data_IF_796414203586
#
_entry.id   IF_796414203586
#
_cell.length_a   1.000
_cell.length_b   1.000
_cell.length_c   1.000
_cell.angle_alpha   90.00
_cell.angle_beta   90.00
_cell.angle_gamma   90.00
#
_symmetry.space_group_name_H-M   'P 1'
#
loop_
_entity.id
_entity.type
_entity.pdbx_description
1 polymer ?
#
# COMPACT_ATOMS: atom_id res chain seq x y z
N UNK A 1 -9.94 32.61 33.19
CA UNK A 1 -8.88 31.83 32.72
C UNK A 1 -9.73 30.59 32.03
N UNK A 2 -9.77 30.92 30.44
CA UNK A 2 -10.15 30.34 29.49
C UNK A 2 -9.04 29.30 29.12
N UNK A 3 -9.08 28.34 29.37
CA UNK A 3 -8.17 26.69 29.19
C UNK A 3 -8.61 26.90 27.50
N UNK A 4 -7.58 27.86 26.54
CA UNK A 4 -7.38 27.29 25.30
C UNK A 4 -6.49 26.17 24.94
N UNK A 5 -7.46 24.97 25.53
CA UNK A 5 -6.94 23.50 25.01
C UNK A 5 -7.28 23.40 23.29
N UNK A 6 -6.37 24.34 22.43
CA UNK A 6 -6.53 24.01 21.30
C UNK A 6 -5.66 22.77 20.78
N UNK A 7 -6.57 21.55 20.62
CA UNK A 7 -5.89 20.41 20.31
C UNK A 7 -5.43 20.65 18.47
N UNK A 8 -4.50 20.18 18.92
CA UNK A 8 -3.87 20.41 16.88
C UNK A 8 -4.49 19.31 16.29
N UNK A 9 -5.44 19.42 15.63
CA UNK A 9 -5.44 18.30 15.22
C UNK A 9 -5.00 17.84 14.03
N UNK A 10 -4.19 16.77 14.42
CA UNK A 10 -3.63 16.61 13.42
C UNK A 10 -4.25 15.84 11.94
N UNK A 11 -3.39 16.22 11.00
CA UNK A 11 -4.00 16.09 9.63
C UNK A 11 -3.78 14.12 9.36
N UNK A 12 -4.01 13.62 8.57
CA UNK A 12 -3.70 12.50 7.99
C UNK A 12 -2.85 11.88 7.67
N UNK A 13 -1.93 13.18 6.91
CA UNK A 13 -0.39 13.48 6.55
C UNK A 13 0.60 13.38 7.43
N UNK A 14 0.11 13.30 8.78
CA UNK A 14 1.12 13.30 10.10
C UNK A 14 1.09 11.87 10.81
N UNK A 15 2.32 11.67 10.84
CA UNK A 15 2.92 10.17 11.60
C UNK A 15 1.98 10.24 13.11
N UNK A 16 2.20 11.37 13.89
CA UNK A 16 1.07 11.53 14.76
C UNK A 16 -0.32 10.76 15.19
N UNK A 17 -1.15 11.27 14.09
CA UNK A 17 -2.28 10.70 13.81
C UNK A 17 -3.14 9.32 13.41
N UNK A 18 -2.00 8.55 13.15
CA UNK A 18 -2.04 7.31 12.76
C UNK A 18 -1.72 6.61 13.91
N UNK A 19 -0.56 7.32 14.67
CA UNK A 19 0.14 6.35 15.58
C UNK A 19 -0.84 6.20 17.28
N UNK A 20 -1.52 7.60 17.29
CA UNK A 20 -2.54 7.56 17.74
C UNK A 20 -3.87 6.61 17.90
N UNK A 21 -4.05 6.53 16.67
CA UNK A 21 -5.08 5.47 16.29
C UNK A 21 -4.57 4.15 16.54
N UNK A 22 -3.29 3.53 16.49
CA UNK A 22 -3.17 2.51 16.91
C UNK A 22 -3.14 2.94 18.48
N UNK A 23 -2.41 3.32 19.16
CA UNK A 23 -2.32 3.07 20.71
C UNK A 23 -3.68 3.40 21.32
N UNK A 24 -4.78 4.37 20.42
CA UNK A 24 -6.26 4.24 21.53
C UNK A 24 -7.04 2.83 20.63
N UNK A 25 -6.44 1.61 19.39
CA UNK A 25 -7.20 0.80 19.21
C UNK A 25 -8.17 0.95 18.04
N UNK A 26 -8.35 2.09 17.36
CA UNK A 26 -8.95 2.30 16.60
C UNK A 26 -8.35 2.41 15.28
N UNK A 27 -8.59 0.79 15.06
CA UNK A 27 -8.18 0.23 13.44
C UNK A 27 -8.84 -0.75 12.79
N UNK A 28 -10.38 0.17 12.81
CA UNK A 28 -11.42 -0.54 12.50
C UNK A 28 -11.33 -1.05 10.87
N UNK A 29 -10.22 -0.56 9.99
CA UNK A 29 -9.39 -1.15 9.00
C UNK A 29 -8.60 -2.43 8.75
N UNK A 30 -8.24 -2.72 10.01
CA UNK A 30 -7.25 -4.04 10.28
C UNK A 30 -8.43 -5.65 9.98
N UNK A 31 -7.67 -6.36 9.18
CA UNK A 31 -8.93 -7.36 8.93
C UNK A 31 -8.16 -8.90 9.69
N UNK A 32 -6.95 -8.62 10.78
CA UNK A 32 -6.08 -9.78 11.41
C UNK A 32 -5.49 -10.72 10.83
N UNK A 33 -5.73 -10.35 9.42
CA UNK A 33 -5.18 -11.52 8.55
C UNK A 33 -4.67 -11.12 7.35
N UNK A 34 -4.05 -11.78 6.14
CA UNK A 34 -3.90 -11.29 4.52
C UNK A 34 -4.95 -11.21 4.23
N UNK A 35 -5.11 -10.50 3.16
CA UNK A 35 -6.42 -10.19 2.38
C UNK A 35 -6.50 -11.11 1.35
N UNK A 36 -7.59 -11.87 1.35
CA UNK A 36 -8.37 -13.05 0.27
C UNK A 36 -7.42 -12.57 -1.17
N UNK A 37 -8.07 -11.67 -1.80
CA UNK A 37 -7.48 -11.21 -2.88
C UNK A 37 -5.93 -10.77 -3.41
N UNK A 38 -5.01 -10.66 -2.04
CA UNK A 38 -3.41 -10.25 -2.11
C UNK A 38 -3.13 -11.88 -2.02
N UNK A 39 -3.94 -12.69 -1.17
CA UNK A 39 -3.32 -13.80 -0.85
C UNK A 39 -3.34 -14.72 -2.15
N UNK A 40 -4.18 -15.01 -2.84
CA UNK A 40 -4.27 -15.35 -4.10
C UNK A 40 -3.48 -14.57 -5.09
N UNK A 41 -2.98 -13.76 -5.18
CA UNK A 41 -1.97 -12.55 -6.26
C UNK A 41 -0.90 -13.11 -5.96
N UNK A 42 -0.39 -13.44 -4.24
CA UNK A 42 0.84 -13.92 -4.20
C UNK A 42 1.12 -15.47 -4.36
N UNK A 43 -0.50 -16.38 -4.43
CA UNK A 43 -0.13 -17.47 -4.51
C UNK A 43 0.30 -17.96 -5.91
N UNK A 44 -0.48 -16.51 -7.04
CA UNK A 44 -0.42 -16.59 -8.19
C UNK A 44 1.13 -16.17 -8.57
N UNK A 45 1.89 -15.34 -8.09
CA UNK A 45 3.46 -15.57 -7.95
C UNK A 45 4.63 -16.40 -7.60
N UNK A 46 3.80 -16.79 -6.71
CA UNK A 46 4.39 -18.73 -6.96
C UNK A 46 4.33 -19.64 -7.90
N UNK A 47 3.42 -19.32 -8.46
CA UNK A 47 2.90 -20.76 -9.03
C UNK A 47 3.25 -20.43 -10.66
N UNK A 48 3.95 -19.30 -10.98
CA UNK A 48 4.68 -18.52 -11.79
C UNK A 48 6.24 -18.45 -11.88
N UNK A 49 6.31 -19.33 -10.62
CA UNK A 49 7.93 -19.13 -10.10
C UNK A 49 8.70 -17.94 -9.97
N UNK A 50 7.94 -17.21 -9.72
CA UNK A 50 8.56 -15.77 -9.14
C UNK A 50 9.38 -15.68 -8.45
N UNK A 51 11.19 -15.61 -8.74
CA UNK A 51 11.54 -15.84 -7.97
C UNK A 51 11.67 -15.67 -6.17
N UNK A 52 12.04 -15.97 -4.96
CA UNK A 52 12.01 -15.89 -3.56
C UNK A 52 12.96 -14.08 -3.20
N UNK A 53 13.80 -13.79 -4.34
CA UNK A 53 14.70 -12.88 -3.89
C UNK A 53 14.05 -11.59 -4.80
N UNK A 54 13.23 -11.84 -5.38
CA UNK A 54 12.20 -10.43 -5.34
C UNK A 54 11.63 -9.62 -4.45
N UNK A 55 11.69 -7.74 -4.86
CA UNK A 55 12.21 -6.90 -4.20
C UNK A 55 10.91 -6.43 -3.99
N UNK A 56 10.29 -6.34 -3.01
CA UNK A 56 8.61 -5.94 -2.72
C UNK A 56 8.40 -5.44 -1.95
N UNK A 57 7.63 -4.67 -1.69
CA UNK A 57 7.16 -3.28 -0.83
C UNK A 57 5.83 -3.58 -0.12
N UNK A 58 5.31 -3.35 0.72
CA UNK A 58 4.19 -2.99 1.32
C UNK A 58 4.23 -1.69 1.65
N UNK A 59 3.87 -0.59 1.44
CA UNK A 59 2.99 0.87 1.64
C UNK A 59 1.99 0.90 2.55
N UNK A 60 2.39 1.87 4.11
CA UNK A 60 1.38 1.92 4.79
C UNK A 60 0.86 1.35 5.53
N UNK A 61 1.67 -0.10 5.86
CA UNK A 61 1.26 -1.55 6.22
C UNK A 61 0.56 -1.61 7.03
N UNK A 62 0.48 -1.06 8.11
CA UNK A 62 0.10 -1.01 9.44
C UNK A 62 0.83 -2.78 10.23
N UNK A 63 -0.48 -3.36 10.71
CA UNK A 63 -0.05 -4.62 10.92
C UNK A 63 0.81 -5.49 9.68
N UNK A 64 0.75 -5.13 8.86
CA UNK A 64 1.73 -5.75 7.46
C UNK A 64 1.61 -7.40 7.19
N UNK A 65 0.00 -7.64 7.23
CA UNK A 65 -0.03 -8.90 7.16
C UNK A 65 0.24 -9.94 5.62
N UNK A 66 0.43 -8.73 4.84
CA UNK A 66 0.69 -9.48 3.54
C UNK A 66 2.25 -9.84 3.50
N UNK A 67 3.18 -8.54 4.36
CA UNK A 67 4.43 -8.91 4.13
C UNK A 67 4.46 -10.20 5.19
N UNK A 68 3.98 -10.49 6.19
CA UNK A 68 3.65 -11.64 6.88
C UNK A 68 3.84 -13.07 6.10
N UNK A 69 2.94 -12.87 5.17
CA UNK A 69 2.54 -14.21 4.48
C UNK A 69 3.79 -14.25 3.48
N UNK A 70 4.29 -13.03 2.67
CA UNK A 70 4.95 -13.32 1.98
C UNK A 70 6.66 -14.22 2.79
N UNK A 71 6.90 -13.40 3.99
CA UNK A 71 8.21 -13.76 4.42
C UNK A 71 7.57 -15.59 4.97
N UNK A 72 6.79 -15.57 5.01
CA UNK A 72 6.14 -17.57 5.38
C UNK A 72 6.09 -18.09 4.43
N UNK A 73 6.02 -17.88 2.95
CA UNK A 73 6.32 -18.47 1.99
C UNK A 73 7.85 -18.15 1.38
N UNK A 74 8.72 -17.64 2.11
CA UNK A 74 9.87 -17.88 1.79
C UNK A 74 10.60 -16.47 0.93
N UNK A 75 9.82 -15.71 0.53
CA UNK A 75 10.45 -14.63 0.01
C UNK A 75 11.46 -13.49 1.04
N UNK A 76 12.60 -13.60 0.51
CA UNK A 76 13.74 -12.81 1.33
C UNK A 76 14.14 -11.41 1.89
N UNK A 77 13.23 -10.25 0.32
CA UNK A 77 13.32 -9.13 0.10
C UNK A 77 12.33 -8.40 0.63
N UNK A 78 11.22 -8.81 1.21
CA UNK A 78 10.00 -8.02 1.61
C UNK A 78 10.45 -6.43 2.65
N UNK A 79 9.87 -5.51 2.19
CA UNK A 79 9.94 -4.39 2.95
C UNK A 79 8.83 -3.58 3.40
N UNK A 80 8.55 -3.13 4.26
CA UNK A 80 7.31 -2.76 4.98
C UNK A 80 7.52 -1.36 5.39
N UNK A 81 6.60 -0.44 5.14
CA UNK A 81 6.98 0.88 5.33
C UNK A 81 5.99 1.57 6.17
N UNK A 82 6.03 2.37 6.71
CA UNK A 82 4.76 3.07 8.02
C UNK A 82 5.06 4.08 8.86
N UNK A 83 4.30 5.12 8.70
CA UNK A 83 4.81 6.47 10.19
C UNK A 83 4.62 5.88 11.06
N UNK A 84 3.57 4.82 11.56
CA UNK A 84 3.20 4.54 12.68
C UNK A 84 4.41 3.16 13.51
N UNK A 85 5.07 3.52 14.85
CA UNK A 85 5.94 2.32 15.47
C UNK A 85 5.14 1.17 15.90
N UNK A 86 4.04 1.64 16.72
CA UNK A 86 3.44 0.36 17.15
C UNK A 86 3.38 -0.91 16.13
N UNK A 87 2.44 -0.36 15.18
CA UNK A 87 2.55 -1.52 13.90
C UNK A 87 3.64 -2.45 13.50
N UNK A 88 4.96 -2.02 13.39
CA UNK A 88 5.89 -2.55 12.94
C UNK A 88 6.38 -2.76 14.32
N UNK A 89 6.30 -2.85 15.38
CA UNK A 89 6.99 -3.18 16.92
C UNK A 89 5.26 -4.54 16.75
N UNK A 90 4.63 -4.47 16.77
CA UNK A 90 3.67 -5.99 17.03
C UNK A 90 4.45 -6.67 15.59
N UNK A 91 4.62 -6.25 14.40
CA UNK A 91 4.99 -6.99 13.60
C UNK A 91 6.45 -7.45 13.78
N UNK A 92 7.17 -7.09 14.44
CA UNK A 92 8.43 -7.61 14.61
C UNK A 92 8.38 -8.72 15.64
N UNK A 93 7.72 -8.53 16.62
CA UNK A 93 7.25 -9.54 17.81
C UNK A 93 6.31 -10.82 17.28
N UNK A 94 5.51 -10.33 16.14
CA UNK A 94 5.19 -12.20 15.46
C UNK A 94 6.15 -12.15 14.41
N UNK A 95 6.95 -11.86 13.93
CA UNK A 95 8.38 -12.34 12.77
C UNK A 95 9.16 -12.07 13.11
N UNK A 96 10.05 -12.56 14.56
CA UNK A 96 11.36 -12.33 15.19
C UNK A 96 12.42 -12.78 13.88
N UNK A 97 12.37 -13.44 12.73
CA UNK A 97 13.14 -13.67 11.66
C UNK A 97 13.30 -12.60 10.83
N UNK A 98 12.39 -11.86 10.63
CA UNK A 98 11.77 -10.73 9.54
C UNK A 98 13.45 -10.50 9.89
N UNK A 99 14.05 -9.21 8.51
CA UNK A 99 15.19 -8.86 8.28
C UNK A 99 14.69 -7.15 9.19
N UNK A 100 15.12 -7.22 10.51
CA UNK A 100 14.68 -5.16 10.74
C UNK A 100 15.46 -4.51 10.12
N UNK A 101 16.08 -4.54 9.26
CA UNK A 101 16.32 -3.63 7.88
C UNK A 101 15.39 -3.00 7.16
N UNK A 102 14.60 -4.11 7.24
CA UNK A 102 13.49 -4.31 5.76
C UNK A 102 12.15 -3.89 6.32
N UNK A 103 12.22 -3.54 7.92
CA UNK A 103 11.34 -2.52 8.63
C UNK A 103 11.31 -1.09 8.72
N UNK A 104 10.79 0.13 7.59
CA UNK A 104 11.31 1.21 7.59
C UNK A 104 10.02 2.07 8.52
N UNK A 105 10.61 2.92 9.65
CA UNK A 105 9.43 3.41 10.57
C UNK A 105 9.85 4.73 9.61
N UNK A 106 9.12 4.99 8.12
CA UNK A 106 9.48 6.12 7.43
C UNK A 106 7.98 6.83 6.90
N UNK A 107 8.02 8.04 6.19
CA UNK A 107 7.21 8.90 5.51
C UNK A 107 7.23 7.69 4.30
N UNK A 108 6.61 7.00 3.45
CA UNK A 108 6.66 6.24 2.14
C UNK A 108 6.97 7.62 1.03
N UNK A 109 6.12 9.00 1.32
CA UNK A 109 6.54 10.10 0.56
C UNK A 109 8.27 10.55 0.19
N UNK A 110 8.84 10.44 1.62
CA UNK A 110 10.23 10.23 1.66
C UNK A 110 10.87 8.98 1.22
N UNK A 111 10.83 8.17 0.58
CA UNK A 111 11.43 6.63 0.32
C UNK A 111 12.44 7.60 -1.12
N UNK A 112 14.02 7.32 -0.83
CA UNK A 112 14.75 7.51 -1.91
C UNK A 112 14.59 6.24 -2.92
N UNK A 113 14.08 6.60 -4.15
CA UNK A 113 14.22 5.87 -5.44
C UNK A 113 15.64 5.29 -6.29
N UNK A 114 17.12 6.04 -5.35
CA UNK A 114 18.14 5.72 -6.06
C UNK A 114 18.67 4.09 -4.29
N UNK A 115 17.85 4.36 -3.89
CA UNK A 115 18.13 3.25 -2.81
C UNK A 115 17.05 2.00 -2.97
N UNK A 116 15.82 2.59 -3.37
CA UNK A 116 15.03 1.61 -3.32
C UNK A 116 14.05 1.16 -4.49
N UNK A 117 14.06 -0.02 -5.26
CA UNK A 117 13.65 -0.06 -6.02
C UNK A 117 12.83 -1.51 -6.21
N UNK A 118 11.77 -1.72 -6.86
CA UNK A 118 10.72 -3.03 -6.54
C UNK A 118 10.56 -3.99 -7.29
N UNK A 119 10.53 -5.09 -7.18
CA UNK A 119 9.66 -6.08 -8.59
C UNK A 119 8.20 -6.00 -8.45
N UNK A 120 7.81 -5.69 -6.55
CA UNK A 120 6.17 -5.82 -7.37
C UNK A 120 6.47 -4.56 -5.39
N UNK A 121 4.81 -3.93 -5.67
CA UNK A 121 4.75 -2.72 -4.69
C UNK A 121 3.18 -3.41 -4.28
N UNK A 122 2.51 -4.00 -3.12
CA UNK A 122 1.42 -4.73 -3.06
C UNK A 122 0.86 -3.36 -1.98
N UNK A 123 -0.12 -3.14 -2.19
CA UNK A 123 -0.92 -1.95 -1.63
C UNK A 123 -2.34 -2.54 -1.40
N UNK A 124 -2.65 -2.05 0.33
CA UNK A 124 -3.55 -2.92 0.97
C UNK A 124 -3.84 -1.40 2.18
N UNK A 125 -5.42 -0.95 1.66
CA UNK A 125 -6.11 -0.05 2.52
C UNK A 125 -5.02 1.27 2.73
N UNK A 126 -3.93 1.75 2.09
CA UNK A 126 -2.87 2.60 2.19
C UNK A 126 -3.20 3.71 1.36
N UNK A 127 -3.78 3.09 -0.03
CA UNK A 127 -4.52 4.85 -0.70
C UNK A 127 -5.46 5.13 -0.53
N UNK A 128 -6.20 4.65 0.52
CA UNK A 128 -7.34 5.05 0.62
C UNK A 128 -7.30 5.99 2.13
N UNK A 129 -5.96 5.48 3.00
CA UNK A 129 -5.54 6.68 4.03
C UNK A 129 -4.92 7.48 3.69
N UNK A 130 -4.87 8.37 2.31
CA UNK A 130 -3.84 9.42 2.16
C UNK A 130 -4.99 10.22 1.73
N UNK A 131 -5.08 11.69 1.61
CA UNK A 131 -5.45 12.93 1.85
C UNK A 131 -6.01 12.81 -0.13
N UNK A 132 -7.28 13.27 -0.61
CA UNK A 132 -7.38 12.90 -2.24
C UNK A 132 -6.09 14.04 -2.82
N UNK A 133 -5.86 15.45 -2.12
CA UNK A 133 -5.11 16.59 -2.85
C UNK A 133 -3.48 15.50 -3.44
N UNK A 134 -3.03 14.81 -2.35
CA UNK A 134 -1.73 14.03 -2.58
C UNK A 134 -1.70 12.78 -3.70
N UNK A 135 -2.84 12.09 -3.87
CA UNK A 135 -3.01 11.06 -4.80
C UNK A 135 -2.34 10.66 -6.13
N UNK A 136 -1.67 12.59 -6.40
CA UNK A 136 -1.20 12.20 -7.90
C UNK A 136 0.62 12.40 -7.29
N UNK A 137 0.41 12.64 -5.86
CA UNK A 137 2.14 12.43 -5.50
C UNK A 137 2.63 11.01 -5.16
N UNK A 138 1.70 10.27 -4.50
CA UNK A 138 1.31 8.44 -4.29
C UNK A 138 1.32 8.19 -5.74
N UNK A 139 0.57 8.77 -7.21
CA UNK A 139 1.05 7.81 -8.22
C UNK A 139 2.39 7.66 -8.65
N UNK A 140 2.88 9.37 -8.56
CA UNK A 140 4.45 9.65 -9.42
C UNK A 140 5.75 8.81 -8.13
N UNK A 141 4.82 8.60 -6.83
CA UNK A 141 6.31 7.92 -6.10
C UNK A 141 6.29 6.14 -6.05
N UNK A 142 4.74 6.23 -6.28
CA UNK A 142 4.77 4.45 -6.80
C UNK A 142 5.65 4.20 -8.04
N UNK A 143 5.25 4.84 -9.08
CA UNK A 143 6.01 4.59 -10.65
C UNK A 143 8.01 5.02 -10.17
N UNK A 144 8.46 6.26 -9.49
CA UNK A 144 9.63 5.99 -9.14
C UNK A 144 10.37 4.95 -8.41
N UNK A 145 9.58 4.28 -7.23
CA UNK A 145 9.86 2.80 -6.65
C UNK A 145 9.59 1.83 -7.12
N UNK A 146 8.93 1.74 -8.56
CA UNK A 146 8.86 0.36 -9.33
C UNK A 146 9.86 0.23 -10.60
N UNK A 147 10.90 -0.81 -10.69
CA UNK A 147 11.77 -0.94 -11.78
C UNK A 147 10.29 -1.22 -12.83
N UNK A 148 11.31 -0.88 -13.94
CA UNK A 148 10.94 -1.09 -15.66
C UNK A 148 10.09 -2.32 -15.80
N UNK A 149 10.15 -3.33 -15.24
CA UNK A 149 9.25 -4.82 -15.16
C UNK A 149 8.30 -4.49 -13.72
N UNK A 150 8.41 -3.88 -13.06
CA UNK A 150 7.49 -3.88 -11.96
C UNK A 150 6.23 -3.89 -12.01
N UNK A 151 6.00 -3.79 -10.94
CA UNK A 151 3.94 -4.36 -10.67
C UNK A 151 3.51 -3.49 -9.36
N UNK A 152 2.73 -2.27 -9.62
CA UNK A 152 1.72 -2.04 -8.51
C UNK A 152 0.53 -2.79 -8.35
N UNK A 153 0.20 -3.50 -7.50
CA UNK A 153 -0.79 -4.26 -7.12
C UNK A 153 -1.69 -4.69 -5.85
N UNK A 154 -2.92 -3.92 -5.73
CA UNK A 154 -3.77 -3.86 -4.37
C UNK A 154 -5.04 -3.92 -4.87
N UNK A 155 -5.79 -3.58 -4.02
CA UNK A 155 -7.63 -2.74 -3.89
C UNK A 155 -7.76 -1.39 -3.08
N UNK A 156 -8.55 -1.33 -4.05
CA UNK A 156 -9.06 0.24 -3.84
C UNK A 156 -10.57 0.39 -3.49
N UNK A 157 -10.70 1.01 -2.73
CA UNK A 157 -12.44 1.26 -2.39
C UNK A 157 -13.24 1.51 -3.21
N UNK A 158 -14.02 0.98 -4.31
CA UNK A 158 -14.87 1.68 -5.10
C UNK A 158 -16.49 2.23 -4.40
N UNK A 159 -16.53 3.46 -3.68
CA UNK A 159 -17.29 3.78 -2.89
C UNK A 159 -16.96 5.12 -2.21
N UNK A 160 -17.75 6.20 -1.78
CA UNK A 160 -17.33 7.70 -1.46
C UNK A 160 -17.70 6.97 0.10
N UNK A 161 -17.42 7.72 1.35
CA UNK A 161 -17.71 8.04 2.82
C UNK A 161 -17.93 9.09 3.04
N UNK A 162 -19.01 8.97 4.21
CA UNK A 162 -19.36 10.55 5.11
C UNK A 162 -18.58 10.64 5.59
N UNK A 163 -17.56 10.36 6.27
CA UNK A 163 -16.61 10.72 7.40
C UNK A 163 -15.40 10.05 6.17
N UNK A 164 -14.11 10.58 6.77
CA UNK A 164 -12.99 10.01 6.36
C UNK A 164 -11.51 10.67 7.59
N UNK A 165 -10.94 9.66 7.72
CA UNK A 165 -10.51 8.28 6.83
C UNK A 165 -11.24 7.39 6.91
N UNK A 166 -12.12 6.30 6.31
CA UNK A 166 -10.91 6.30 4.71
C UNK A 166 -11.53 6.95 3.69
N UNK A 167 -10.48 7.61 2.99
CA UNK A 167 -10.68 8.41 1.28
C UNK A 167 -11.58 7.29 0.52
N UNK A 168 -12.78 7.55 0.05
CA UNK A 168 -13.17 6.24 -1.30
C UNK A 168 -12.65 7.33 -2.76
N UNK A 169 -13.71 6.49 -3.57
CA UNK A 169 -13.49 7.29 -4.66
C UNK A 169 -14.07 6.34 -6.10
N UNK A 170 -14.46 6.57 -7.12
CA UNK A 170 -14.66 5.23 -8.21
C UNK A 170 -13.56 4.91 -9.29
N UNK A 171 -14.25 4.04 -9.82
CA UNK A 171 -13.32 3.59 -10.72
C UNK A 171 -12.75 4.61 -12.15
N UNK A 172 -13.70 5.66 -12.37
CA UNK A 172 -13.58 6.48 -13.10
C UNK A 172 -12.45 6.88 -12.71
N UNK A 173 -12.33 8.02 -11.29
CA UNK A 173 -11.47 8.54 -10.77
C UNK A 173 -9.83 8.15 -10.90
N UNK A 174 -10.10 6.59 -10.55
CA UNK A 174 -8.67 5.62 -10.26
C UNK A 174 -8.24 5.67 -11.76
N UNK A 175 -8.94 5.26 -12.92
CA UNK A 175 -8.24 5.12 -14.50
C UNK A 175 -8.40 6.15 -14.98
N UNK A 176 -8.77 7.64 -14.62
CA UNK A 176 -7.96 8.81 -14.94
C UNK A 176 -6.85 9.73 -14.27
N UNK A 177 -6.64 8.99 -13.15
CA UNK A 177 -5.52 9.34 -12.42
C UNK A 177 -4.39 8.55 -13.01
N UNK A 178 -5.11 6.95 -12.81
CA UNK A 178 -3.55 6.03 -13.09
C UNK A 178 -3.46 6.07 -14.63
N UNK A 179 -3.90 6.28 -15.48
CA UNK A 179 -2.99 6.40 -16.92
C UNK A 179 -2.50 7.55 -17.14
N UNK A 180 -1.99 8.32 -16.33
CA UNK A 180 -1.29 9.22 -16.56
C UNK A 180 -0.04 8.58 -15.74
N UNK A 181 0.52 7.59 -15.12
CA UNK A 181 1.51 7.42 -14.74
C UNK A 181 1.27 5.80 -15.16
N UNK A 182 0.76 5.15 -15.45
CA UNK A 182 1.04 3.67 -15.68
C UNK A 182 0.40 3.07 -16.79
N UNK A 183 0.72 2.08 -16.59
CA UNK A 183 -0.26 1.07 -17.90
C UNK A 183 -0.72 0.04 -16.77
N UNK A 184 -2.58 0.50 -17.11
CA UNK A 184 -3.49 0.05 -16.51
C UNK A 184 -3.32 -1.78 -17.05
N UNK A 185 -3.29 -2.95 -16.66
CA UNK A 185 -3.59 -4.28 -16.95
C UNK A 185 -4.88 -4.53 -16.18
N UNK A 186 -5.27 -3.95 -14.94
CA UNK A 186 -6.01 -4.51 -14.54
C UNK A 186 -6.62 -3.19 -13.65
N UNK A 187 -8.24 -3.40 -13.31
CA UNK A 187 -9.06 -2.59 -12.54
C UNK A 187 -10.38 -3.19 -12.82
N UNK A 188 -10.42 -3.78 -11.57
CA UNK A 188 -12.19 -4.82 -11.82
C UNK A 188 -12.58 -4.65 -10.84
N UNK A 189 -13.60 -4.90 -10.62
CA UNK A 189 -14.52 -5.10 -8.88
C UNK A 189 -13.69 -6.83 -8.57
N UNK A 190 -13.56 -6.29 -7.50
CA UNK A 190 -12.97 -7.68 -6.45
C UNK A 190 -14.26 -8.49 -6.36
N UNK A 191 -13.68 -9.92 -6.77
CA UNK A 191 -14.66 -10.56 -6.28
C UNK A 191 -14.78 -11.50 -5.13
N UNK A 192 -13.20 -11.58 -4.82
CA UNK A 192 -12.94 -12.39 -3.84
C UNK A 192 -13.09 -11.50 -2.00
N UNK A 193 -13.51 -10.36 -2.40
CA UNK A 193 -13.06 -9.49 -1.14
C UNK A 193 -13.73 -9.86 0.22
N UNK A 194 -13.63 -9.72 1.36
CA UNK A 194 -14.16 -10.06 2.58
C UNK A 194 -15.30 -9.71 2.62
N UNK A 195 -16.23 -10.20 3.75
CA UNK A 195 -17.79 -9.84 2.97
C UNK A 195 -18.11 -8.19 3.83
N UNK A 196 -17.51 -7.47 4.70
CA UNK A 196 -17.70 -6.44 4.93
C UNK A 196 -17.57 -5.49 3.61
N UNK A 197 -16.75 -6.13 2.42
CA UNK A 197 -15.74 -5.02 1.69
C UNK A 197 -16.26 -5.50 0.21
N UNK A 198 -17.07 -6.58 0.74
CA UNK A 198 -17.38 -7.14 -1.10
C UNK A 198 -18.76 -6.37 -1.93
N UNK A 199 -18.06 -6.42 -3.09
CA UNK A 199 -19.20 -5.28 -4.04
C UNK A 199 -18.47 -3.63 -3.50
N UNK A 200 -17.59 -3.48 -2.87
CA UNK A 200 -17.11 -2.31 -3.09
C UNK A 200 -15.48 -1.67 -3.25
N UNK A 201 -14.80 -3.17 -3.77
CA UNK A 201 -13.57 -3.11 -3.77
C UNK A 201 -13.22 -3.50 -5.53
N UNK A 202 -12.13 -2.50 -5.76
CA UNK A 202 -11.64 -2.84 -6.88
C UNK A 202 -9.81 -3.64 -6.83
N UNK A 203 -10.14 -4.89 -7.44
CA UNK A 203 -8.48 -4.99 -7.96
C UNK A 203 -8.00 -4.90 -9.37
N UNK A 204 -6.43 -4.62 -8.71
CA UNK A 204 -6.13 -3.40 -9.85
C UNK A 204 -4.54 -4.31 -9.99
N UNK A 205 -3.81 -4.19 -11.32
CA UNK A 205 -2.41 -4.35 -11.57
C UNK A 205 -2.04 -3.36 -12.65
N UNK A 206 -0.96 -2.67 -12.06
CA UNK A 206 -0.51 -1.50 -12.79
C UNK A 206 0.55 -2.24 -12.76
N UNK A 207 1.49 -1.38 -14.12
CA UNK A 207 2.76 -1.53 -14.61
C UNK A 207 3.75 -0.29 -15.32
N UNK A 208 5.04 -0.48 -15.19
CA UNK A 208 5.27 1.24 -15.91
C UNK A 208 4.85 0.98 -17.09
N UNK A 209 4.95 2.51 -18.14
CA UNK A 209 4.73 2.66 -19.71
C UNK A 209 5.84 2.52 -19.81
N UNK A 210 5.44 2.14 -21.21
CA UNK A 210 6.91 1.52 -22.01
C UNK A 210 7.53 2.50 -22.52
N UNK A 211 8.59 3.07 -22.25
CA UNK A 211 9.11 4.23 -22.76
C UNK A 211 8.93 4.02 -24.27
N UNK A 212 8.05 4.43 -25.16
CA UNK A 212 8.31 4.70 -26.55
C UNK A 212 10.00 5.58 -26.71
N UNK A 213 10.78 4.64 -27.12
CA UNK A 213 11.80 5.24 -28.48
C UNK A 213 11.43 5.52 -29.52
N UNK A 214 11.42 7.19 -29.42
CA UNK A 214 11.15 8.32 -30.38
C UNK A 214 12.32 7.38 -31.02
N UNK A 215 12.05 6.93 -32.29
CA UNK A 215 12.61 6.95 -33.56
C UNK A 215 13.56 8.15 -34.04
N UNK A 216 14.34 8.12 -33.38
CA UNK A 216 15.52 9.78 -33.77
C UNK A 216 15.28 9.07 -35.61
N UNK A 217 14.75 9.62 -36.69
CA UNK A 217 14.99 9.68 -37.40
C UNK A 217 15.94 10.31 -38.57
#
# INVERSE_FOLDING_TARGET
MEDNNTLTEHSVNDAEFWQKRYDDGYTGWDIGKVSPPLQAYIEHLLDNGVSKSAQILIPGAGNAYEAGYLHEQGFSHVYVVDFARLPLDNFAKRYPSFPKAHLLQADFFGLDPAQYQFDYIIEQTFFCAIDPSRRSDYAKQMQKLLKPTGKLVGLLLDKHFESNPPFGGDKQEYETLFQQFFTINTLAPCYNSIKPRQGSELFFILSQKKVQNARVF
#
